data_IF_638958264864
#
_entry.id   IF_638958264864
#
_cell.length_a   1.000
_cell.length_b   1.000
_cell.length_c   1.000
_cell.angle_alpha   90.00
_cell.angle_beta   90.00
_cell.angle_gamma   90.00
#
_symmetry.space_group_name_H-M   'P 1'
#
loop_
_entity.id
_entity.type
_entity.pdbx_description
1 polymer ?
#
# COMPACT_ATOMS: atom_id res chain seq x y z
N UNK A 1 7.35 14.61 6.32
CA UNK A 1 7.74 13.75 4.93
C UNK A 1 7.97 14.67 4.13
N UNK A 2 9.43 15.08 3.20
CA UNK A 2 9.15 15.82 1.86
C UNK A 2 8.43 15.15 0.99
N UNK A 3 7.84 15.76 -0.13
CA UNK A 3 6.67 15.50 -1.04
C UNK A 3 7.10 14.47 -1.91
N UNK A 4 8.28 14.48 -2.28
CA UNK A 4 9.12 13.19 -2.68
C UNK A 4 8.77 11.74 -2.40
N UNK A 5 9.11 11.72 -0.92
CA UNK A 5 9.01 10.65 -0.40
C UNK A 5 7.67 10.24 -0.37
N UNK A 6 6.28 10.62 -0.16
CA UNK A 6 5.07 10.76 -0.15
C UNK A 6 4.78 9.79 -1.68
N UNK A 7 5.10 10.58 -2.88
CA UNK A 7 5.10 10.24 -4.29
C UNK A 7 5.79 9.03 -4.19
N UNK A 8 6.93 8.78 -4.28
CA UNK A 8 7.81 7.31 -4.01
C UNK A 8 6.93 6.07 -3.37
N UNK A 9 6.11 6.40 -2.22
CA UNK A 9 5.41 5.76 -1.27
C UNK A 9 4.37 5.29 -2.00
N UNK A 10 3.65 6.35 -2.24
CA UNK A 10 2.53 6.36 -3.62
C UNK A 10 2.72 5.09 -4.39
N UNK A 11 3.64 5.47 -5.21
CA UNK A 11 3.90 4.94 -6.64
C UNK A 11 4.19 3.56 -6.54
N UNK A 12 5.43 3.45 -5.14
CA UNK A 12 5.09 1.88 -4.70
C UNK A 12 4.36 0.81 -4.32
N UNK A 13 2.89 1.45 -3.65
CA UNK A 13 1.81 1.01 -3.68
C UNK A 13 0.51 0.97 -4.90
N UNK A 14 0.95 1.91 -5.42
CA UNK A 14 0.14 1.83 -6.95
C UNK A 14 0.85 0.63 -7.41
N UNK A 15 2.33 0.56 -7.54
CA UNK A 15 2.80 -1.03 -8.40
C UNK A 15 2.27 -2.30 -7.75
N UNK A 16 2.33 -2.35 -6.68
CA UNK A 16 1.47 -3.64 -5.50
C UNK A 16 0.42 -4.03 -5.79
N UNK A 17 -0.64 -2.83 -5.74
CA UNK A 17 -2.07 -2.90 -6.39
C UNK A 17 -2.42 -3.52 -7.45
N UNK A 18 -1.58 -3.35 -8.69
CA UNK A 18 -1.73 -3.65 -9.93
C UNK A 18 -1.74 -4.87 -10.18
N UNK A 19 -0.18 -5.17 -9.51
CA UNK A 19 -0.02 -6.75 -9.40
C UNK A 19 -0.99 -7.70 -8.60
N UNK A 20 -1.63 -7.48 -7.38
CA UNK A 20 -2.55 -7.91 -6.58
C UNK A 20 -4.06 -8.12 -7.62
N UNK A 21 -4.12 -7.04 -7.81
CA UNK A 21 -5.36 -6.39 -8.48
C UNK A 21 -5.47 -5.68 -9.48
N UNK A 22 -5.04 -6.24 -10.81
CA UNK A 22 -4.90 -5.48 -12.19
C UNK A 22 -6.18 -4.68 -12.54
N UNK A 23 -7.30 -4.82 -12.05
CA UNK A 23 -9.02 -3.97 -12.13
C UNK A 23 -9.22 -3.25 -11.78
N UNK A 24 -8.24 -2.81 -10.41
CA UNK A 24 -8.33 -2.28 -9.52
C UNK A 24 -7.56 -0.74 -9.28
N UNK A 25 -8.27 0.27 -9.79
CA UNK A 25 -7.66 1.49 -9.61
C UNK A 25 -8.00 2.67 -8.59
N UNK A 26 -7.66 2.03 -7.43
CA UNK A 26 -8.02 2.62 -5.70
C UNK A 26 -7.36 4.11 -6.05
N UNK A 27 -7.85 5.49 -4.78
CA UNK A 27 -7.30 6.74 -5.05
C UNK A 27 -6.47 6.48 -3.49
N UNK A 28 -5.02 6.32 -4.33
CA UNK A 28 -4.17 5.70 -2.38
C UNK A 28 -3.84 7.21 -1.86
N UNK A 29 -4.39 7.21 -0.47
CA UNK A 29 -3.97 8.04 0.65
C UNK A 29 -3.00 7.80 1.36
N UNK A 30 -2.26 8.69 1.85
CA UNK A 30 -1.50 8.57 3.02
C UNK A 30 -1.73 9.25 3.78
N UNK A 31 -1.90 8.92 5.59
CA UNK A 31 -2.79 9.57 6.47
C UNK A 31 -1.78 9.81 7.59
N UNK A 32 -1.62 10.37 8.47
CA UNK A 32 -1.23 10.21 9.76
C UNK A 32 -2.10 9.04 10.54
N UNK A 33 -1.35 8.36 11.15
CA UNK A 33 -2.26 6.93 12.14
C UNK A 33 -2.87 7.78 13.13
N UNK A 34 -4.26 7.47 13.79
CA UNK A 34 -4.77 8.00 15.29
C UNK A 34 -4.10 7.41 16.14
N UNK A 35 -3.26 5.97 16.46
CA UNK A 35 -2.78 5.53 17.42
C UNK A 35 -1.17 5.57 16.66
N UNK A 36 0.05 5.91 17.93
CA UNK A 36 1.30 6.50 17.27
C UNK A 36 2.04 4.88 17.10
N UNK A 37 1.83 3.80 17.82
CA UNK A 37 2.09 2.92 17.82
C UNK A 37 2.27 2.11 16.41
N UNK A 38 1.24 2.29 14.96
CA UNK A 38 0.99 2.29 14.10
C UNK A 38 2.13 2.29 13.69
N UNK A 39 3.11 3.44 13.49
CA UNK A 39 3.38 4.19 12.84
C UNK A 39 3.33 5.60 12.62
N UNK A 40 3.82 6.39 11.67
CA UNK A 40 3.74 7.47 10.78
C UNK A 40 3.19 7.83 10.06
N UNK A 41 2.50 6.49 8.93
CA UNK A 41 1.75 6.65 7.70
C UNK A 41 0.86 5.50 8.05
N UNK A 42 -0.08 5.84 7.36
CA UNK A 42 -1.25 4.51 7.24
C UNK A 42 -1.74 4.70 5.78
N UNK A 43 -2.64 3.83 5.14
CA UNK A 43 -3.03 3.61 4.11
C UNK A 43 -4.67 2.99 4.09
N UNK A 44 -5.76 3.39 3.72
CA UNK A 44 -6.93 2.17 3.76
C UNK A 44 -6.87 1.77 2.09
N UNK A 45 -6.19 1.64 1.40
CA UNK A 45 -6.24 0.95 -0.15
C UNK A 45 -6.27 -0.33 0.02
N UNK A 46 -6.27 -1.39 0.82
CA UNK A 46 -6.53 -2.62 0.97
C UNK A 46 -7.66 -2.78 1.38
N UNK A 47 -8.56 -1.96 1.77
CA UNK A 47 -10.05 -1.80 1.72
C UNK A 47 -10.67 -1.33 0.98
N UNK A 48 -10.39 -0.38 -0.30
CA UNK A 48 -10.97 0.04 -0.99
C UNK A 48 -10.74 -1.21 -2.68
N UNK A 49 -10.09 -1.98 -2.48
CA UNK A 49 -9.48 -3.34 -3.25
C UNK A 49 -10.55 -4.68 -2.78
N UNK A 50 -10.80 -4.50 -1.82
CA UNK A 50 -11.06 -5.67 -1.32
C UNK A 50 -12.50 -5.94 -1.90
N UNK A 51 -13.55 -5.04 -2.12
CA UNK A 51 -14.51 -5.81 -3.07
C UNK A 51 -14.63 -6.34 -4.38
N UNK A 52 -14.16 -5.44 -5.05
CA UNK A 52 -13.67 -5.60 -6.58
C UNK A 52 -13.00 -7.08 -6.48
N UNK A 53 -12.22 -6.89 -5.73
CA UNK A 53 -10.88 -8.50 -5.42
C UNK A 53 -11.88 -9.88 -4.85
N UNK A 54 -12.92 -9.55 -4.07
CA UNK A 54 -13.65 -10.13 -3.30
C UNK A 54 -13.23 -11.15 -2.24
N UNK A 55 -11.92 -10.23 -1.86
CA UNK A 55 -10.84 -10.85 -0.54
C UNK A 55 -10.88 -10.64 0.65
N UNK A 56 -10.47 -10.90 1.21
CA UNK A 56 -10.35 -9.98 2.83
C UNK A 56 -9.40 -9.04 2.96
N UNK A 57 -9.98 -7.74 3.41
CA UNK A 57 -9.40 -6.12 3.42
C UNK A 57 -7.72 -6.74 4.41
N UNK A 58 -7.28 -7.97 5.04
CA UNK A 58 -6.52 -7.74 5.87
C UNK A 58 -5.17 -8.58 5.19
N UNK A 59 -5.48 -9.69 4.51
CA UNK A 59 -5.20 -10.49 3.33
C UNK A 59 -4.00 -9.61 2.52
N UNK A 60 -5.42 -8.68 1.89
CA UNK A 60 -4.76 -7.70 0.81
C UNK A 60 -3.71 -7.41 1.33
N UNK A 61 -4.01 -6.21 2.01
CA UNK A 61 -2.88 -5.55 3.30
C UNK A 61 -1.47 -6.36 3.46
N UNK A 62 -1.67 -7.20 4.01
CA UNK A 62 -0.76 -8.42 3.82
C UNK A 62 0.25 -8.43 2.76
N UNK A 63 -0.45 -9.05 1.97
CA UNK A 63 0.23 -8.76 0.24
C UNK A 63 1.05 -7.75 -0.23
N UNK A 64 0.24 -6.56 0.26
CA UNK A 64 0.79 -5.20 -0.92
C UNK A 64 1.97 -4.99 0.29
N UNK A 65 2.13 -5.32 1.77
CA UNK A 65 3.53 -5.31 2.65
C UNK A 65 4.38 -6.24 2.25
N UNK A 66 3.87 -7.41 2.03
CA UNK A 66 5.05 -8.06 1.50
C UNK A 66 5.80 -8.03 0.19
N UNK A 67 5.08 -7.22 -1.21
CA UNK A 67 5.45 -7.09 -1.96
C UNK A 67 6.45 -5.62 -1.81
N UNK A 68 6.11 -4.54 -1.34
CA UNK A 68 6.61 -3.35 -0.74
C UNK A 68 8.12 -3.74 -0.22
N UNK A 69 8.07 -5.15 1.02
CA UNK A 69 9.33 -5.38 1.31
C UNK A 69 10.11 -6.05 0.36
N UNK A 70 9.74 -6.54 -0.58
CA UNK A 70 10.69 -7.46 -1.85
C UNK A 70 10.80 -6.38 -2.35
N UNK A 71 10.48 -5.21 -3.25
CA UNK A 71 10.58 -4.27 -4.26
C UNK A 71 12.07 -3.63 -3.12
N UNK A 72 11.66 -3.24 -1.73
CA UNK A 72 12.65 -2.49 -0.87
C UNK A 72 14.00 -3.43 -0.76
N UNK A 73 14.03 -4.82 -0.85
CA UNK A 73 14.81 -5.88 -0.52
C UNK A 73 15.81 -5.43 -2.21
N UNK A 74 15.32 -5.58 -3.36
CA UNK A 74 15.73 -5.44 -4.34
C UNK A 74 16.36 -3.83 -5.06
N UNK A 75 16.12 -2.96 -4.17
CA UNK A 75 16.87 -1.83 -3.87
C UNK A 75 18.06 -1.63 -2.93
N UNK A 76 18.22 -2.45 -2.11
CA UNK A 76 19.61 -2.79 -1.46
C UNK A 76 20.41 -3.68 -1.72
N UNK A 77 20.09 -4.65 -2.70
CA UNK A 77 20.83 -5.93 -3.50
C UNK A 77 22.00 -5.67 -4.73
#
# INVERSE_FOLDING_TARGET
>A
MLPEQQKQLISLIQAAVARLVPEASPKILLERPKVAAHGDIASNVAMQIAKPAKRNPRELAQQIVDALAGDAQALIA
#
